data_IF_645444357595
#
_entry.id   IF_645444357595
#
_cell.length_a   1.000
_cell.length_b   1.000
_cell.length_c   1.000
_cell.angle_alpha   90.00
_cell.angle_beta   90.00
_cell.angle_gamma   90.00
#
_symmetry.space_group_name_H-M   'P 1'
#
loop_
_entity.id
_entity.type
_entity.pdbx_description
1 polymer ?
#
# COMPACT_ATOMS: atom_id res chain seq x y z
N UNK A 1 33.14 20.01 -9.57
CA UNK A 1 32.94 18.03 -9.20
C UNK A 1 33.84 17.13 -10.51
N UNK A 2 32.73 17.79 -11.54
CA UNK A 2 33.54 16.79 -12.84
C UNK A 2 34.67 17.33 -13.21
N UNK A 3 35.07 18.27 -13.13
CA UNK A 3 36.86 18.86 -13.68
C UNK A 3 37.28 18.15 -12.66
N UNK A 4 37.33 18.13 -11.27
CA UNK A 4 38.00 17.68 -10.20
C UNK A 4 38.54 16.46 -10.72
N UNK A 5 37.07 15.45 -10.79
CA UNK A 5 37.44 13.84 -11.17
C UNK A 5 38.68 13.49 -12.12
N UNK A 6 38.38 14.16 -13.49
CA UNK A 6 39.18 14.14 -14.49
C UNK A 6 40.49 14.36 -14.35
N UNK A 7 40.75 15.77 -14.01
CA UNK A 7 42.12 16.05 -13.58
C UNK A 7 42.73 15.14 -12.57
N UNK A 8 41.97 14.59 -11.31
CA UNK A 8 42.40 13.95 -10.40
C UNK A 8 43.29 12.43 -10.64
N UNK A 9 42.46 11.90 -12.11
CA UNK A 9 42.95 10.55 -13.13
C UNK A 9 43.85 10.45 -13.91
N UNK A 10 43.99 12.28 -14.58
CA UNK A 10 44.98 12.38 -14.94
C UNK A 10 46.54 12.47 -14.26
N UNK A 11 46.42 13.02 -12.88
CA UNK A 11 47.71 13.41 -12.33
C UNK A 11 48.42 11.80 -11.80
N UNK A 12 47.27 11.09 -11.56
CA UNK A 12 47.85 9.75 -11.04
C UNK A 12 48.05 8.28 -11.95
N UNK A 13 47.82 8.41 -13.03
CA UNK A 13 48.10 7.33 -14.19
C UNK A 13 49.52 7.70 -14.70
N UNK A 14 50.18 8.48 -14.19
CA UNK A 14 51.96 8.89 -14.20
C UNK A 14 52.38 8.08 -13.85
N UNK A 15 52.12 7.65 -12.49
CA UNK A 15 53.17 6.83 -11.54
C UNK A 15 52.22 5.73 -10.84
N UNK A 16 51.35 4.95 -11.82
CA UNK A 16 50.86 3.59 -11.66
C UNK A 16 51.14 2.56 -11.81
N UNK A 17 50.93 1.04 -10.91
CA UNK A 17 51.14 -0.14 -11.88
C UNK A 17 50.33 -0.68 -12.95
N UNK A 18 50.71 -1.44 -13.74
CA UNK A 18 49.42 -1.93 -14.59
C UNK A 18 47.89 -1.97 -14.49
N UNK A 19 47.98 -2.65 -12.86
CA UNK A 19 46.74 -3.08 -12.62
C UNK A 19 46.23 -1.80 -11.93
N UNK A 20 46.51 -0.97 -11.39
CA UNK A 20 46.23 0.42 -10.55
C UNK A 20 46.02 1.65 -11.57
N UNK A 21 46.34 1.50 -12.94
CA UNK A 21 45.97 2.05 -13.82
C UNK A 21 44.10 1.45 -14.57
N UNK A 22 44.30 -0.46 -14.78
CA UNK A 22 43.41 -0.52 -14.65
C UNK A 22 42.48 -0.38 -13.91
N UNK A 23 42.26 -0.36 -12.66
CA UNK A 23 41.24 -0.33 -11.47
C UNK A 23 40.94 1.25 -11.84
N UNK A 24 41.55 2.38 -11.95
CA UNK A 24 40.87 4.02 -12.16
C UNK A 24 40.15 3.99 -13.58
N UNK A 25 40.58 3.27 -14.35
CA UNK A 25 39.77 2.95 -15.69
C UNK A 25 38.71 2.76 -15.47
N UNK A 26 38.50 1.68 -14.78
CA UNK A 26 36.95 1.15 -14.15
C UNK A 26 36.35 1.68 -13.50
N UNK A 27 36.75 2.42 -12.24
CA UNK A 27 36.16 3.69 -11.64
C UNK A 27 35.51 4.61 -12.71
N UNK A 28 36.15 5.12 -13.37
CA UNK A 28 35.81 6.00 -14.40
C UNK A 28 34.84 5.66 -15.13
N UNK A 29 34.75 4.45 -16.01
CA UNK A 29 34.03 4.11 -16.68
C UNK A 29 32.37 3.40 -15.64
N UNK A 30 32.70 3.34 -14.96
CA UNK A 30 31.27 2.83 -14.05
C UNK A 30 31.00 4.49 -13.70
N UNK A 31 31.59 5.34 -13.46
CA UNK A 31 30.91 7.00 -13.16
C UNK A 31 30.29 7.33 -14.41
N UNK A 32 31.37 7.34 -15.52
CA UNK A 32 30.52 7.61 -16.68
C UNK A 32 28.96 7.22 -17.59
N UNK A 33 29.14 5.71 -17.10
CA UNK A 33 27.91 5.01 -17.43
C UNK A 33 26.97 5.20 -16.59
N UNK A 34 26.66 5.22 -14.96
CA UNK A 34 26.13 5.94 -14.53
C UNK A 34 25.25 7.51 -15.04
N UNK A 35 26.37 8.40 -15.72
CA UNK A 35 26.08 9.65 -15.88
C UNK A 35 25.22 9.89 -17.58
N UNK A 36 25.53 8.47 -18.31
CA UNK A 36 25.24 8.29 -19.38
C UNK A 36 23.80 7.33 -19.45
N UNK A 37 23.21 7.59 -17.92
CA UNK A 37 21.82 6.52 -18.09
C UNK A 37 22.13 5.10 -18.22
N UNK A 38 23.07 4.67 -18.52
CA UNK A 38 23.44 3.23 -18.61
C UNK A 38 23.29 2.24 -17.08
N UNK A 39 22.48 1.95 -16.30
CA UNK A 39 22.31 1.88 -14.41
C UNK A 39 22.95 0.65 -14.96
N UNK A 40 22.44 -0.09 -15.82
CA UNK A 40 23.03 -2.06 -15.30
C UNK A 40 24.25 -2.26 -15.54
N UNK A 41 25.13 -1.41 -16.94
CA UNK A 41 26.08 -1.44 -16.66
C UNK A 41 27.23 -0.53 -16.02
N UNK A 42 26.23 0.27 -15.68
CA UNK A 42 27.18 1.11 -14.07
C UNK A 42 27.17 -0.16 -12.97
N UNK A 43 26.15 -1.39 -12.86
CA UNK A 43 26.26 -1.70 -11.90
C UNK A 43 27.42 -2.85 -12.38
N UNK A 44 27.21 -3.43 -13.00
CA UNK A 44 27.91 -4.66 -13.34
C UNK A 44 29.15 -4.34 -13.22
N UNK A 45 30.12 -2.85 -13.55
CA UNK A 45 31.28 -2.18 -13.19
C UNK A 45 31.63 -2.02 -12.01
N UNK A 46 30.68 -1.43 -11.27
CA UNK A 46 30.68 -1.43 -9.65
C UNK A 46 30.90 -2.66 -9.05
N UNK A 47 30.26 -3.87 -9.63
CA UNK A 47 30.57 -5.06 -9.21
C UNK A 47 31.41 -5.70 -9.07
N UNK A 48 32.36 -5.36 -10.12
CA UNK A 48 33.82 -5.74 -10.45
C UNK A 48 34.82 -4.75 -9.68
N UNK A 49 34.12 -3.97 -9.20
CA UNK A 49 35.28 -2.68 -9.09
C UNK A 49 35.10 -3.09 -6.79
N UNK A 50 34.44 -3.16 -6.20
CA UNK A 50 33.92 -3.48 -5.06
C UNK A 50 34.81 -4.22 -4.38
N UNK A 51 34.95 -5.78 -4.77
CA UNK A 51 36.02 -6.80 -4.50
C UNK A 51 37.32 -6.20 -3.84
N UNK A 52 37.55 -5.36 -4.85
CA UNK A 52 39.23 -4.80 -4.32
C UNK A 52 39.56 -3.12 -3.52
N UNK A 53 38.34 -3.23 -2.71
CA UNK A 53 38.37 -2.17 -1.70
C UNK A 53 37.14 -1.73 -1.38
N UNK A 54 37.43 -0.96 -0.08
CA UNK A 54 36.40 -0.03 0.59
C UNK A 54 35.97 1.43 -0.58
N UNK A 55 35.48 1.74 -1.15
CA UNK A 55 34.97 3.14 -2.04
C UNK A 55 33.23 3.46 -2.00
N UNK A 56 33.54 3.80 -0.59
CA UNK A 56 32.21 5.12 -0.78
C UNK A 56 31.70 5.69 -1.81
N UNK A 57 32.20 6.14 -2.93
CA UNK A 57 31.88 7.02 -3.68
C UNK A 57 30.64 5.69 -4.96
N UNK A 58 31.68 4.69 -5.30
CA UNK A 58 31.40 3.79 -5.93
C UNK A 58 29.81 2.66 -5.22
N UNK A 59 30.24 2.62 -3.80
CA UNK A 59 28.93 2.46 -3.02
C UNK A 59 27.16 3.11 -3.42
N UNK A 60 27.58 4.48 -3.44
CA UNK A 60 26.94 5.70 -3.73
C UNK A 60 26.17 5.19 -5.02
N UNK A 61 27.33 5.25 -6.28
CA UNK A 61 26.62 5.06 -7.34
C UNK A 61 25.83 4.14 -8.07
N UNK A 62 26.18 2.58 -6.77
CA UNK A 62 25.33 1.22 -6.95
C UNK A 62 24.16 1.70 -5.93
N UNK A 63 24.00 2.12 -5.00
CA UNK A 63 22.62 2.56 -4.66
C UNK A 63 21.80 3.51 -5.41
N UNK A 64 22.57 4.36 -6.05
CA UNK A 64 21.57 5.24 -7.12
C UNK A 64 21.13 4.92 -8.09
N UNK A 65 22.12 3.97 -8.74
CA UNK A 65 21.69 3.02 -9.85
C UNK A 65 20.37 2.45 -9.53
N UNK A 66 20.79 1.53 -8.52
CA UNK A 66 19.35 0.81 -7.93
C UNK A 66 18.01 1.52 -7.91
N UNK A 67 18.32 2.62 -7.48
CA UNK A 67 17.09 3.53 -7.18
C UNK A 67 16.42 3.98 -8.17
N UNK A 68 17.12 4.21 -9.26
CA UNK A 68 16.93 5.35 -10.61
C UNK A 68 16.21 3.76 -11.73
N UNK A 69 16.60 2.52 -11.17
CA UNK A 69 16.36 1.01 -11.36
C UNK A 69 14.58 1.09 -10.50
N UNK A 70 14.87 1.66 -9.89
CA UNK A 70 13.74 1.45 -8.79
C UNK A 70 13.72 -0.09 -7.93
N UNK A 71 15.08 -0.52 -7.70
CA UNK A 71 15.13 -1.75 -7.32
C UNK A 71 15.59 -1.52 -5.88
N UNK A 72 14.39 -1.15 -5.05
CA UNK A 72 14.61 -0.17 -3.23
C UNK A 72 15.00 -1.10 -2.40
N UNK A 73 15.14 -2.44 -2.41
CA UNK A 73 15.77 -3.63 -1.68
C UNK A 73 17.23 -3.62 -2.04
N UNK A 74 17.89 -3.28 -3.01
CA UNK A 74 19.10 -3.54 -3.21
C UNK A 74 19.69 -1.72 -2.82
N UNK A 75 18.76 -0.61 -3.20
CA UNK A 75 19.02 0.14 -2.35
C UNK A 75 19.33 0.37 -0.73
N UNK A 76 18.34 0.03 -0.32
CA UNK A 76 18.39 -0.41 1.07
C UNK A 76 19.79 -1.42 1.73
N UNK A 77 20.00 -2.13 0.86
CA UNK A 77 20.49 -3.24 1.23
C UNK A 77 22.09 -2.36 0.95
N UNK A 78 22.76 -1.79 -0.13
CA UNK A 78 23.80 -0.91 -0.28
C UNK A 78 23.95 0.46 0.34
N UNK A 79 22.78 1.30 1.07
CA UNK A 79 22.82 2.33 1.69
C UNK A 79 23.14 1.66 3.15
N UNK A 80 22.84 -0.04 3.91
CA UNK A 80 23.47 -0.41 4.90
C UNK A 80 24.85 -0.53 4.83
N UNK A 81 25.26 -1.20 4.03
CA UNK A 81 26.54 -1.02 3.50
C UNK A 81 27.90 -0.29 3.64
N UNK A 82 27.16 0.80 2.62
CA UNK A 82 27.70 2.36 2.86
C UNK A 82 27.73 3.04 4.35
N UNK A 83 27.13 2.75 5.25
CA UNK A 83 26.95 3.36 6.55
C UNK A 83 28.27 2.14 7.45
N UNK A 84 27.66 1.35 7.29
CA UNK A 84 29.24 0.61 8.04
C UNK A 84 29.79 0.70 7.50
N UNK A 85 30.58 1.22 5.97
CA UNK A 85 31.82 1.62 5.87
C UNK A 85 32.12 3.21 6.10
N UNK A 86 31.15 4.14 6.57
CA UNK A 86 31.09 5.39 6.76
C UNK A 86 31.62 5.85 8.30
N UNK A 87 32.55 6.43 8.44
CA UNK A 87 32.97 7.58 9.82
C UNK A 87 31.27 8.17 10.47
N UNK A 88 31.32 7.98 11.18
CA UNK A 88 29.60 8.01 11.85
C UNK A 88 29.97 9.65 12.81
N UNK A 89 30.92 10.30 13.34
CA UNK A 89 31.23 10.78 13.90
C UNK A 89 31.34 12.22 13.58
N UNK A 90 30.75 12.70 14.54
CA UNK A 90 30.81 14.55 14.14
C UNK A 90 29.87 15.18 12.98
N UNK A 91 29.20 16.08 12.65
CA UNK A 91 28.22 16.93 11.98
C UNK A 91 28.01 16.26 10.61
N UNK A 92 26.65 15.77 10.59
CA UNK A 92 25.70 15.34 9.65
C UNK A 92 25.35 16.28 8.71
N UNK A 93 25.97 16.61 7.60
CA UNK A 93 26.09 17.19 6.71
C UNK A 93 25.16 17.03 5.06
N UNK A 94 24.46 17.84 4.38
CA UNK A 94 23.96 17.78 3.21
C UNK A 94 25.10 17.07 2.62
N UNK A 95 25.12 16.50 1.33
CA UNK A 95 26.53 15.88 0.40
C UNK A 95 27.41 15.67 0.83
N UNK A 96 27.36 14.87 2.16
CA UNK A 96 28.77 13.77 2.78
C UNK A 96 27.61 12.24 2.33
N UNK A 97 28.49 11.33 1.79
CA UNK A 97 28.32 10.31 1.52
C UNK A 97 27.52 9.33 2.85
N UNK A 98 27.72 9.36 3.77
CA UNK A 98 27.12 8.76 5.28
C UNK A 98 25.19 9.51 4.92
N UNK A 99 25.14 10.80 5.13
CA UNK A 99 23.79 11.17 4.33
C UNK A 99 23.09 10.70 3.52
N UNK A 100 23.75 11.15 2.42
CA UNK A 100 23.23 10.04 1.37
C UNK A 100 22.66 8.64 1.27
N UNK A 101 23.29 7.92 1.94
CA UNK A 101 23.01 6.99 2.97
C UNK A 101 21.87 6.46 3.43
N UNK A 102 22.14 7.79 4.56
CA UNK A 102 20.85 7.38 5.60
C UNK A 102 19.62 7.92 4.91
N UNK A 103 19.57 9.00 4.01
CA UNK A 103 18.45 9.52 2.86
C UNK A 103 17.73 8.60 1.69
N UNK A 104 18.81 7.93 1.17
CA UNK A 104 18.58 6.85 0.27
C UNK A 104 18.08 5.49 1.12
N UNK A 105 18.80 5.06 1.96
CA UNK A 105 18.00 3.77 2.90
C UNK A 105 16.38 4.24 3.38
N UNK A 106 16.70 5.23 3.99
CA UNK A 106 15.09 5.84 4.59
C UNK A 106 14.18 5.90 3.52
N UNK A 107 14.31 6.42 2.27
CA UNK A 107 13.06 6.69 1.22
C UNK A 107 13.06 5.35 1.01
N UNK A 108 14.23 4.56 0.39
CA UNK A 108 13.66 2.83 0.13
C UNK A 108 12.74 1.99 0.67
N UNK A 109 13.34 2.26 1.53
CA UNK A 109 12.48 1.41 3.57
C UNK A 109 11.22 1.96 3.36
N UNK A 110 10.86 3.21 3.22
CA UNK A 110 9.41 3.80 3.16
C UNK A 110 8.79 3.01 2.23
N UNK A 111 9.24 2.86 1.14
CA UNK A 111 8.89 2.45 -0.52
C UNK A 111 8.46 1.03 -0.57
N UNK A 112 9.19 0.53 0.28
CA UNK A 112 9.23 -1.42 0.65
C UNK A 112 8.00 -1.28 1.98
N UNK A 113 7.42 -0.27 2.15
CA UNK A 113 6.28 -0.37 3.56
C UNK A 113 7.01 -0.61 4.73
N UNK A 114 8.19 -0.91 4.84
CA UNK A 114 9.02 -0.98 6.26
C UNK A 114 9.71 0.52 7.14
N UNK A 115 8.59 0.73 7.28
CA UNK A 115 8.53 2.08 8.57
C UNK A 115 9.66 1.72 9.54
N UNK A 116 9.70 0.78 10.11
CA UNK A 116 10.43 -0.09 11.62
C UNK A 116 12.40 0.42 10.54
N UNK A 117 12.46 -0.06 9.66
CA UNK A 117 14.10 -0.30 8.67
C UNK A 117 14.26 1.51 8.61
N UNK A 118 12.72 2.28 8.15
CA UNK A 118 13.21 3.56 7.89
C UNK A 118 13.62 4.51 9.38
N UNK A 119 13.01 4.14 10.38
CA UNK A 119 12.80 4.57 11.56
C UNK A 119 14.77 4.23 12.49
N UNK A 120 14.96 2.89 11.75
CA UNK A 120 16.72 2.80 12.10
C UNK A 120 17.81 3.62 11.31
N UNK A 121 17.34 3.47 10.09
CA UNK A 121 18.17 4.84 9.21
C UNK A 121 18.52 6.29 9.69
N UNK A 122 17.67 6.70 10.54
CA UNK A 122 17.34 8.32 10.77
C UNK A 122 17.88 8.18 12.79
N UNK A 123 17.67 7.15 13.26
CA UNK A 123 18.35 6.72 14.49
C UNK A 123 19.99 6.85 14.25
N UNK A 124 20.60 6.31 12.74
CA UNK A 124 22.23 6.12 12.47
C UNK A 124 22.51 7.67 12.76
N UNK A 125 21.66 8.61 12.25
CA UNK A 125 22.41 9.64 12.54
C UNK A 125 21.79 10.61 13.73
N UNK A 126 20.24 10.62 14.05
CA UNK A 126 20.25 11.52 15.19
C UNK A 126 21.01 10.53 16.65
N UNK A 127 21.29 9.03 16.81
CA UNK A 127 22.52 8.77 17.87
C UNK A 127 23.92 9.97 18.17
N UNK A 128 24.60 10.12 16.72
CA UNK A 128 25.73 10.78 16.20
C UNK A 128 25.51 12.16 16.10
N UNK A 129 24.26 12.95 15.83
CA UNK A 129 23.84 14.15 15.68
C UNK A 129 22.67 14.31 16.13
N UNK A 130 22.47 14.64 17.51
CA UNK A 130 21.03 14.62 17.99
C UNK A 130 20.30 16.10 17.70
N UNK A 131 20.91 17.22 16.83
CA UNK A 131 20.68 18.73 16.56
C UNK A 131 19.91 18.53 15.09
N UNK A 132 20.39 17.35 14.51
CA UNK A 132 20.13 17.32 13.16
C UNK A 132 18.51 17.77 12.29
N UNK A 133 18.50 18.80 12.60
CA UNK A 133 17.08 19.45 12.68
C UNK A 133 16.28 18.55 11.05
N UNK A 134 16.57 18.11 9.96
CA UNK A 134 16.41 17.58 8.86
C UNK A 134 15.70 16.23 9.24
N UNK A 135 16.68 15.62 9.71
CA UNK A 135 16.19 14.41 10.24
C UNK A 135 15.29 14.09 10.97
N UNK A 136 15.33 14.59 12.32
CA UNK A 136 14.43 14.87 13.83
C UNK A 136 13.40 15.38 12.67
N UNK A 137 12.84 15.99 12.04
CA UNK A 137 11.55 16.18 11.49
C UNK A 137 10.98 14.83 10.88
N UNK A 138 12.03 14.20 9.96
CA UNK A 138 11.36 13.16 9.45
C UNK A 138 10.81 12.12 10.32
N UNK A 139 11.94 11.89 10.85
CA UNK A 139 11.66 10.97 12.34
C UNK A 139 10.38 10.65 13.30
N UNK A 140 10.21 12.03 13.90
CA UNK A 140 9.46 12.68 14.56
C UNK A 140 7.87 12.24 14.36
N UNK A 141 7.73 12.36 12.66
CA UNK A 141 6.50 12.43 11.98
C UNK A 141 6.32 11.20 11.72
N UNK A 142 6.99 9.62 11.21
CA UNK A 142 7.32 8.86 10.76
C UNK A 142 7.17 7.96 12.21
N UNK A 143 7.79 8.23 13.41
CA UNK A 143 7.40 7.46 14.55
C UNK A 143 6.00 7.76 15.14
N UNK A 144 5.76 9.42 15.05
CA UNK A 144 3.61 9.32 14.97
C UNK A 144 3.33 8.71 14.49
N UNK A 145 3.02 8.40 12.85
CA UNK A 145 2.68 7.60 11.99
C UNK A 145 2.47 6.26 12.42
N UNK A 146 3.82 5.57 12.64
CA UNK A 146 3.64 4.41 13.55
C UNK A 146 2.71 3.88 14.91
N UNK A 147 3.11 5.01 15.70
CA UNK A 147 2.15 4.94 16.83
C UNK A 147 0.88 5.13 16.82
N UNK A 148 0.40 5.84 15.91
CA UNK A 148 -1.38 6.01 15.54
C UNK A 148 -1.81 4.89 14.94
N UNK A 149 -1.13 4.15 13.94
CA UNK A 149 -1.31 2.29 13.17
C UNK A 149 -1.31 1.79 14.38
N UNK A 150 -0.57 1.58 15.11
CA UNK A 150 -0.72 0.59 16.56
C UNK A 150 -1.73 1.05 17.08
N UNK A 151 -2.15 2.34 17.65
CA UNK A 151 -3.02 2.43 18.48
C UNK A 151 -4.77 2.35 17.56
N UNK A 152 -4.75 2.55 16.16
CA UNK A 152 -5.82 2.02 15.03
C UNK A 152 -6.18 0.86 15.02
N UNK A 153 -5.10 0.25 15.29
CA UNK A 153 -4.99 -1.94 15.74
C UNK A 153 -5.77 -1.99 17.06
N UNK A 154 -5.47 -1.88 17.71
CA UNK A 154 -5.34 -1.31 19.05
C UNK A 154 -7.79 -1.26 19.17
N UNK A 155 -7.40 0.17 18.79
CA UNK A 155 -9.15 0.29 18.49
C UNK A 155 -9.83 -0.47 17.83
N UNK A 156 -9.38 -0.96 16.54
CA UNK A 156 -9.99 -1.97 15.83
C UNK A 156 -10.16 -2.94 16.73
N UNK A 157 -9.59 -3.60 17.50
CA UNK A 157 -9.44 -5.00 17.88
C UNK A 157 -10.39 -5.16 19.08
N UNK A 158 -10.62 -3.79 20.52
CA UNK A 158 -11.39 -3.50 20.81
C UNK A 158 -13.04 -2.74 20.33
N UNK A 159 -13.66 -3.12 18.62
CA UNK A 159 -14.55 -2.86 18.25
C UNK A 159 -14.97 -1.21 18.23
N UNK A 160 -13.75 -0.23 18.61
CA UNK A 160 -14.24 1.09 18.58
C UNK A 160 -13.79 1.30 17.75
N UNK A 161 -14.92 1.79 16.57
CA UNK A 161 -14.47 1.90 15.18
C UNK A 161 -14.73 2.86 14.65
N UNK A 162 -15.46 4.07 15.53
CA UNK A 162 -15.38 5.56 15.35
C UNK A 162 -14.01 6.07 15.77
N UNK A 163 -13.75 5.47 16.85
CA UNK A 163 -12.13 6.33 17.12
C UNK A 163 -11.02 5.51 16.38
N UNK A 164 -11.29 4.60 15.64
CA UNK A 164 -10.29 4.13 15.04
C UNK A 164 -10.08 4.67 14.14
N UNK A 165 -11.40 4.92 13.29
CA UNK A 165 -11.59 6.13 12.11
C UNK A 165 -11.39 7.08 12.49
N UNK A 166 -11.08 8.29 13.39
CA UNK A 166 -10.48 9.23 13.60
C UNK A 166 -9.58 8.87 13.96
N UNK A 167 -8.43 7.77 14.59
CA UNK A 167 -6.99 7.66 14.41
C UNK A 167 -6.21 7.56 13.12
N UNK A 168 -7.15 6.48 12.38
CA UNK A 168 -6.65 6.96 10.39
C UNK A 168 -6.88 8.29 9.80
N UNK A 169 -7.69 9.11 10.22
CA UNK A 169 -7.84 10.00 9.53
C UNK A 169 -6.97 10.69 9.94
N UNK A 170 -6.25 11.14 11.12
CA UNK A 170 -4.95 11.73 11.46
C UNK A 170 -4.13 11.27 10.86
N UNK A 171 -3.61 9.67 10.67
CA UNK A 171 -2.59 8.97 10.09
C UNK A 171 -2.33 9.37 8.67
N UNK A 172 -3.35 9.59 8.19
CA UNK A 172 -3.49 10.47 6.95
C UNK A 172 -3.11 11.41 6.74
N UNK A 173 -3.55 12.17 7.67
CA UNK A 173 -2.81 13.55 7.87
C UNK A 173 -1.17 14.22 7.88
N UNK A 174 -0.79 12.98 9.24
CA UNK A 174 0.70 12.99 9.39
C UNK A 174 1.45 12.53 7.85
N UNK A 175 0.88 11.70 7.16
CA UNK A 175 1.44 11.03 6.38
C UNK A 175 1.78 11.70 5.10
N UNK A 176 0.43 13.10 4.68
CA UNK A 176 0.44 13.79 3.88
C UNK A 176 1.39 14.98 4.15
N UNK A 177 1.90 15.04 5.56
CA UNK A 177 3.03 16.31 5.54
C UNK A 177 4.14 15.62 5.76
N UNK A 178 4.60 14.32 5.33
CA UNK A 178 5.86 13.61 5.26
C UNK A 178 6.32 13.53 3.81
N UNK A 179 7.17 14.03 3.07
CA UNK A 179 8.44 13.65 1.95
C UNK A 179 8.36 11.57 1.58
N UNK A 180 6.85 11.37 1.78
CA UNK A 180 6.92 10.02 1.71
C UNK A 180 5.91 9.58 0.97
N UNK A 181 6.54 9.21 -0.48
CA UNK A 181 5.42 8.92 -1.78
C UNK A 181 4.91 7.67 -1.73
N UNK A 182 5.41 6.93 -1.12
CA UNK A 182 5.30 5.46 -0.47
C UNK A 182 3.79 4.50 -0.56
N UNK A 183 3.40 4.14 -1.47
CA UNK A 183 2.53 2.81 -2.05
C UNK A 183 2.05 2.43 -1.14
N UNK A 184 3.23 1.37 -0.53
CA UNK A 184 2.56 0.21 0.65
C UNK A 184 2.35 0.71 1.67
N UNK A 185 3.56 1.81 2.39
CA UNK A 185 2.85 2.11 3.77
C UNK A 185 1.62 2.63 3.52
N UNK A 186 1.01 3.81 2.52
CA UNK A 186 -0.44 4.28 2.39
C UNK A 186 -1.27 3.12 2.28
N UNK A 187 -0.65 1.95 1.54
CA UNK A 187 -1.91 0.80 1.13
C UNK A 187 -2.14 0.24 2.92
N UNK A 188 -1.33 0.02 3.87
CA UNK A 188 -1.56 -0.49 5.38
C UNK A 188 -2.62 0.29 5.83
N UNK A 189 -2.77 2.01 5.64
CA UNK A 189 -3.60 2.89 6.30
C UNK A 189 -5.33 2.30 5.70
N UNK A 190 -5.03 2.18 4.17
CA UNK A 190 -6.12 1.88 3.57
C UNK A 190 -7.01 0.32 4.16
N UNK A 191 -5.76 -0.39 3.96
CA UNK A 191 -6.31 -1.83 4.59
C UNK A 191 -7.56 -1.57 5.80
N UNK A 192 -6.67 -0.77 6.69
CA UNK A 192 -7.25 -0.60 8.04
C UNK A 192 -9.20 -0.12 7.82
N UNK A 193 -8.39 1.38 6.93
CA UNK A 193 -9.77 1.88 6.63
C UNK A 193 -10.93 1.11 6.12
N UNK A 194 -10.55 0.24 5.27
CA UNK A 194 -11.74 -0.57 4.75
C UNK A 194 -11.92 -1.72 5.28
N UNK A 195 -11.46 -2.01 6.52
CA UNK A 195 -12.12 -2.77 7.95
C UNK A 195 -13.11 -1.95 8.86
N UNK A 196 -12.48 -1.15 9.05
CA UNK A 196 -13.21 0.18 9.96
C UNK A 196 -14.57 0.58 9.16
N UNK A 197 -14.01 0.42 7.93
CA UNK A 197 -15.53 1.46 6.94
C UNK A 197 -16.86 0.23 6.98
N UNK A 198 -15.84 -1.02 6.88
CA UNK A 198 -17.15 -2.08 6.88
C UNK A 198 -17.84 -2.25 7.98
N UNK A 199 -16.90 -2.42 9.18
CA UNK A 199 -17.87 -2.84 10.22
C UNK A 199 -19.02 -1.45 10.63
N UNK A 200 -18.38 -0.26 9.82
CA UNK A 200 -19.38 0.41 10.64
C UNK A 200 -20.68 0.64 9.06
N UNK A 201 -20.84 -0.33 8.40
CA UNK A 201 -21.43 -0.28 7.34
C UNK A 201 -21.51 0.42 5.86
N UNK A 202 -20.80 1.18 6.21
CA UNK A 202 -19.82 2.53 5.21
C UNK A 202 -19.44 1.84 4.22
N UNK A 203 -19.97 0.82 3.07
CA UNK A 203 -19.60 -0.24 1.80
C UNK A 203 -19.10 0.68 0.98
N UNK A 204 -19.81 2.05 0.88
CA UNK A 204 -19.29 2.41 -0.46
C UNK A 204 -17.61 2.79 -0.01
N UNK A 205 -17.61 3.53 1.11
CA UNK A 205 -15.92 4.02 1.42
C UNK A 205 -14.95 2.88 2.04
N UNK A 206 -15.82 2.04 2.39
CA UNK A 206 -14.93 1.01 2.79
C UNK A 206 -14.62 -0.44 1.56
N UNK A 207 -15.30 -0.20 0.19
CA UNK A 207 -14.67 -0.92 -0.95
C UNK A 207 -14.16 0.13 -1.84
N UNK A 208 -14.12 1.09 -1.92
CA UNK A 208 -12.91 2.34 -2.57
C UNK A 208 -11.50 2.46 -1.83
N UNK A 209 -11.71 2.03 -0.51
CA UNK A 209 -10.55 1.75 0.45
C UNK A 209 -10.05 0.33 0.27
N UNK A 210 -10.89 -0.22 -0.03
CA UNK A 210 -10.20 -2.19 -0.48
C UNK A 210 -9.45 -1.65 -1.46
N UNK A 211 -10.22 -1.29 -3.05
CA UNK A 211 -9.64 -1.49 -3.77
C UNK A 211 -8.50 -1.00 -4.38
N UNK A 212 -8.48 0.52 -3.90
CA UNK A 212 -7.36 1.42 -3.45
C UNK A 212 -6.05 0.75 -2.72
N UNK A 213 -6.20 -0.11 -1.75
CA UNK A 213 -5.25 -1.13 -0.87
C UNK A 213 -4.81 -1.81 -2.65
N UNK A 214 -5.79 -3.15 -2.23
CA UNK A 214 -5.47 -3.90 -3.68
C UNK A 214 -4.68 -3.44 -4.85
N UNK A 215 -5.46 -2.43 -5.65
CA UNK A 215 -4.18 -1.77 -6.36
C UNK A 215 -2.93 -1.61 -6.21
N UNK A 216 -2.75 -1.11 -5.17
CA UNK A 216 -1.36 -0.55 -4.70
C UNK A 216 -0.41 -1.67 -4.62
N UNK A 217 -1.00 -2.94 -3.60
CA UNK A 217 -0.10 -4.02 -3.75
C UNK A 217 -0.07 -4.99 -4.43
N UNK A 218 -1.14 -4.86 -5.76
CA UNK A 218 -0.60 -5.46 -7.18
C UNK A 218 -0.03 -4.91 -8.47
N UNK A 219 0.26 -4.09 -7.90
CA UNK A 219 1.07 -3.37 -9.04
C UNK A 219 2.70 -3.87 -8.26
N UNK A 220 3.75 -4.23 -9.35
CA UNK A 220 5.15 -4.45 -9.46
C UNK A 220 5.50 -3.37 -9.53
N UNK A 221 6.52 -3.10 -8.35
CA UNK A 221 7.69 -2.23 -7.55
C UNK A 221 8.66 -2.81 -8.65
N UNK A 222 9.51 -2.17 -9.46
CA UNK A 222 10.69 -2.87 -10.00
C UNK A 222 11.54 -3.05 -8.57
N UNK A 223 12.18 -4.95 -9.28
CA UNK A 223 13.09 -5.36 -8.81
C UNK A 223 12.33 -5.38 -7.02
N UNK A 224 10.77 -5.60 -6.74
CA UNK A 224 10.41 -6.68 -5.73
C UNK A 224 9.23 -7.22 -6.71
N UNK A 225 8.96 -8.29 -5.97
CA UNK A 225 8.27 -9.18 -6.25
C UNK A 225 6.85 -8.90 -5.53
N UNK A 226 5.69 -8.49 -6.11
CA UNK A 226 4.40 -8.68 -5.50
C UNK A 226 4.03 -9.57 -4.17
N UNK A 227 4.31 -9.22 -3.24
CA UNK A 227 4.23 -10.17 -1.50
C UNK A 227 2.49 -10.84 -1.73
N UNK A 228 2.67 -12.19 -1.83
CA UNK A 228 1.44 -12.89 -2.27
C UNK A 228 0.48 -12.73 -1.02
N UNK A 229 0.77 -13.07 0.10
CA UNK A 229 0.64 -12.87 1.74
C UNK A 229 -0.18 -11.46 1.80
N UNK A 230 0.65 -10.40 1.77
CA UNK A 230 -0.08 -9.19 1.89
C UNK A 230 -1.28 -8.91 0.65
N UNK A 231 -1.34 -9.35 -0.87
CA UNK A 231 -2.39 -9.12 -1.64
C UNK A 231 -3.12 -10.29 -1.27
N UNK A 232 -3.26 -11.26 -1.06
CA UNK A 232 -4.09 -11.89 -0.43
C UNK A 232 -4.80 -11.52 0.96
N UNK A 233 -3.92 -10.91 2.07
CA UNK A 233 -4.90 -10.20 2.49
C UNK A 233 -6.11 -9.17 2.63
N UNK A 234 -5.37 -8.10 1.78
CA UNK A 234 -5.83 -7.52 0.95
C UNK A 234 -7.67 -7.87 0.56
N UNK A 235 -7.50 -8.60 -0.51
CA UNK A 235 -8.01 -9.84 -1.36
C UNK A 235 -9.16 -9.81 -0.35
N UNK A 236 -8.91 -10.73 0.83
CA UNK A 236 -9.85 -11.14 2.23
C UNK A 236 -10.54 -10.85 2.64
N UNK A 237 -9.98 -9.14 2.74
CA UNK A 237 -10.67 -7.98 3.42
C UNK A 237 -11.87 -7.43 2.61
N UNK A 238 -11.54 -7.58 0.86
CA UNK A 238 -12.75 -6.84 0.26
C UNK A 238 -13.64 -7.88 0.19
N UNK A 239 -12.93 -8.98 0.16
CA UNK A 239 -14.01 -10.00 -0.14
C UNK A 239 -15.58 -10.21 0.64
N UNK A 240 -14.75 -9.90 2.40
CA UNK A 240 -15.50 -9.48 3.42
C UNK A 240 -16.64 -8.39 3.10
N UNK A 241 -15.95 -7.08 3.00
CA UNK A 241 -16.93 -5.89 2.43
C UNK A 241 -18.01 -6.30 1.43
N UNK A 242 -17.78 -6.85 0.41
CA UNK A 242 -18.53 -7.36 -1.12
C UNK A 242 -19.68 -8.45 -0.25
N UNK A 243 -18.88 -9.37 1.07
CA UNK A 243 -20.30 -10.22 1.40
C UNK A 243 -21.07 -8.94 2.56
N UNK A 244 -20.98 -8.74 3.16
CA UNK A 244 -21.29 -7.23 4.16
C UNK A 244 -22.10 -6.35 3.06
N UNK A 245 -21.97 -6.28 2.16
CA UNK A 245 -22.76 -5.44 0.99
C UNK A 245 -23.50 -6.11 0.14
N UNK A 246 -24.02 -7.74 -0.16
CA UNK A 246 -24.18 -8.51 -0.65
C UNK A 246 -23.99 -8.69 -1.58
N UNK A 247 -22.77 -8.14 -2.00
CA UNK A 247 -22.07 -8.61 -3.40
C UNK A 247 -21.61 -9.73 -3.83
N UNK A 248 -22.05 -10.85 -3.34
CA UNK A 248 -21.66 -12.24 -3.19
C UNK A 248 -20.77 -12.46 -4.38
N UNK A 249 -21.07 -12.11 -6.13
CA UNK A 249 -20.29 -12.01 -7.09
C UNK A 249 -18.93 -11.74 -7.11
N UNK A 250 -18.83 -10.75 -6.41
CA UNK A 250 -17.34 -10.45 -6.85
C UNK A 250 -16.50 -11.17 -5.20
N UNK A 251 -17.27 -10.99 -3.53
CA UNK A 251 -16.65 -11.79 -2.50
C UNK A 251 -16.17 -13.04 -3.15
N UNK A 252 -16.86 -13.91 -4.14
CA UNK A 252 -16.47 -15.17 -4.66
C UNK A 252 -15.42 -14.93 -5.56
N UNK A 253 -15.03 -14.06 -6.56
CA UNK A 253 -13.99 -13.79 -7.36
C UNK A 253 -12.60 -13.69 -6.26
N UNK A 254 -12.84 -12.74 -5.48
CA UNK A 254 -11.73 -12.19 -4.62
C UNK A 254 -11.88 -13.69 -3.82
N UNK A 255 -12.25 -14.71 -2.77
CA UNK A 255 -11.86 -15.50 -2.30
C UNK A 255 -11.13 -16.57 -3.30
N UNK A 256 -11.37 -16.84 -4.50
CA UNK A 256 -10.75 -17.48 -5.11
C UNK A 256 -9.52 -16.95 -5.45
N UNK A 257 -9.43 -15.84 -5.89
CA UNK A 257 -8.00 -15.15 -5.81
C UNK A 257 -7.33 -15.37 -4.88
N UNK A 258 -7.69 -15.27 -3.11
CA UNK A 258 -7.14 -15.63 -2.33
C UNK A 258 -6.68 -17.15 -2.10
N UNK A 259 -7.54 -17.94 -2.72
CA UNK A 259 -7.25 -19.40 -2.58
C UNK A 259 -6.08 -19.81 -3.69
N UNK A 260 -5.61 -19.37 -4.61
CA UNK A 260 -4.41 -19.16 -5.79
C UNK A 260 -3.02 -19.06 -4.79
N UNK A 261 -3.77 -17.70 -4.48
CA UNK A 261 -2.14 -16.91 -3.66
C UNK A 261 -1.92 -17.44 -2.55
N UNK A 262 -2.67 -18.21 -1.95
CA UNK A 262 -1.97 -18.90 -0.28
C UNK A 262 -2.73 -20.30 -0.74
N UNK A 263 -2.44 -21.28 -1.17
CA UNK A 263 -2.58 -22.62 -1.27
C UNK A 263 -2.37 -23.43 0.00
N UNK A 264 -3.40 -24.40 0.42
CA UNK A 264 -3.09 -25.30 1.52
C UNK A 264 -3.76 -24.27 3.23
N UNK A 265 -4.54 -23.37 2.41
CA UNK A 265 -5.19 -22.74 4.02
C UNK A 265 -6.56 -22.79 4.21
N UNK A 266 -6.67 -24.29 4.79
CA UNK A 266 -8.21 -24.50 5.05
C UNK A 266 -9.35 -23.46 5.55
N UNK A 267 -9.00 -22.33 5.98
CA UNK A 267 -9.66 -21.41 6.30
C UNK A 267 -10.49 -20.55 5.29
N UNK A 268 -9.94 -20.42 4.17
CA UNK A 268 -10.36 -19.66 2.97
C UNK A 268 -10.76 -20.57 1.95
N UNK A 269 -10.73 -21.70 2.09
CA UNK A 269 -11.39 -22.88 1.50
C UNK A 269 -13.11 -22.85 1.98
N UNK A 270 -13.33 -22.50 3.60
CA UNK A 270 -14.28 -22.26 4.16
C UNK A 270 -15.38 -21.44 4.13
N UNK A 271 -14.48 -20.16 3.61
CA UNK A 271 -15.31 -18.66 3.52
C UNK A 271 -15.75 -19.15 1.94
N UNK A 272 -14.71 -19.31 1.08
CA UNK A 272 -14.98 -19.18 -0.12
C UNK A 272 -16.55 -20.57 -0.39
N UNK A 273 -16.48 -21.30 0.40
CA UNK A 273 -18.11 -22.18 0.34
C UNK A 273 -18.86 -21.94 0.63
N UNK A 274 -18.47 -20.47 1.75
CA UNK A 274 -19.76 -20.21 2.55
C UNK A 274 -19.94 -19.06 1.78
N UNK A 275 -19.06 -17.92 0.78
CA UNK A 275 -19.76 -17.12 -0.30
C UNK A 275 -20.52 -17.62 -1.58
N UNK A 276 -19.95 -18.84 -1.34
CA UNK A 276 -20.89 -19.74 -2.48
C UNK A 276 -22.15 -20.10 -2.39
N UNK A 277 -22.26 -20.30 -1.30
CA UNK A 277 -23.52 -20.78 -0.46
C UNK A 277 -24.43 -19.80 -0.78
N UNK A 278 -23.95 -18.51 -0.29
CA UNK A 278 -24.75 -17.11 -0.35
C UNK A 278 -25.08 -16.50 -1.88
N UNK A 279 -23.99 -17.02 -2.59
CA UNK A 279 -24.47 -16.59 -3.84
C UNK A 279 -25.27 -16.98 -4.92
N UNK A 280 -25.66 -18.34 -4.28
CA UNK A 280 -26.75 -19.18 -4.86
C UNK A 280 -27.90 -18.93 -4.00
N UNK A 281 -27.92 -18.74 -2.85
CA UNK A 281 -29.19 -18.08 -2.10
C UNK A 281 -29.78 -17.10 -2.97
N UNK A 282 -28.60 -16.16 -2.71
CA UNK A 282 -29.12 -14.53 -3.48
C UNK A 282 -29.44 -14.81 -4.69
N UNK A 283 -29.04 -15.50 -5.81
CA UNK A 283 -29.40 -16.18 -7.30
C UNK A 283 -30.80 -17.27 -7.05
N UNK A 284 -30.48 -17.83 -6.16
CA UNK A 284 -32.38 -18.57 -6.48
C UNK A 284 -33.63 -18.00 -5.32
N UNK A 285 -33.45 -17.52 -4.29
CA UNK A 285 -34.07 -17.06 -3.74
C UNK A 285 -34.17 -16.09 -2.69
N UNK A 286 -33.71 -14.40 -3.11
CA UNK A 286 -33.13 -13.54 -2.58
C UNK A 286 -34.05 -13.10 -1.85
N UNK A 287 -33.80 -12.39 -0.59
CA UNK A 287 -34.65 -11.67 0.24
C UNK A 287 -34.85 -10.39 0.19
N UNK A 288 -35.77 -10.51 -0.68
CA UNK A 288 -36.30 -9.05 -1.09
C UNK A 288 -37.11 -8.45 -0.34
N UNK A 289 -37.05 -8.55 1.24
CA UNK A 289 -37.34 -7.81 2.04
C UNK A 289 -36.16 -7.23 2.57
N UNK A 290 -35.11 -7.99 2.65
CA UNK A 290 -33.96 -7.36 3.02
C UNK A 290 -33.68 -6.41 2.10
N UNK A 291 -33.52 -6.33 0.74
CA UNK A 291 -32.79 -5.56 0.04
C UNK A 291 -33.79 -4.29 -0.33
N UNK A 292 -35.22 -4.30 0.10
CA UNK A 292 -35.73 -2.69 0.19
C UNK A 292 -35.41 -2.46 1.69
N UNK A 293 -34.35 -2.81 2.78
CA UNK A 293 -35.04 -2.40 4.10
C UNK A 293 -35.84 -2.38 4.81
N UNK A 294 -36.44 -3.66 4.70
CA UNK A 294 -37.88 -3.17 5.04
C UNK A 294 -38.27 -3.74 6.25
N UNK A 295 -38.99 -2.96 6.92
CA UNK A 295 -39.02 -3.66 8.36
C UNK A 295 -39.53 -4.90 9.06
N UNK A 296 -38.76 -5.58 10.01
CA UNK A 296 -39.02 -7.40 10.23
C UNK A 296 -40.75 -7.24 10.65
N UNK A 297 -40.92 -6.81 11.41
CA UNK A 297 -42.77 -6.39 11.40
C UNK A 297 -43.58 -6.16 10.27
N UNK A 298 -43.39 -6.02 8.95
CA UNK A 298 -44.03 -5.70 8.03
C UNK A 298 -45.32 -6.67 7.58
N UNK A 299 -44.91 -7.85 8.37
CA UNK A 299 -45.85 -9.08 8.22
C UNK A 299 -46.72 -9.06 9.03
N UNK A 300 -46.71 -8.18 10.30
CA UNK A 300 -48.04 -7.45 10.82
C UNK A 300 -48.96 -6.60 10.69
N UNK A 301 -48.43 -5.87 9.65
CA UNK A 301 -49.85 -4.79 8.72
C UNK A 301 -50.41 -5.60 8.18
N UNK A 302 -51.99 -4.55 7.93
CA UNK A 302 -53.05 -5.03 6.13
C UNK A 302 -51.87 -5.09 5.21
N UNK A 303 -52.00 -6.05 3.87
CA UNK A 303 -51.33 -5.85 2.84
C UNK A 303 -51.62 -4.49 2.18
N UNK A 304 -52.48 -3.82 2.31
CA UNK A 304 -52.87 -2.24 1.52
C UNK A 304 -51.56 -1.52 2.29
N UNK A 305 -51.52 -1.49 3.66
CA UNK A 305 -50.34 -1.13 3.96
C UNK A 305 -48.69 -1.38 3.93
N UNK A 306 -48.38 -2.89 3.61
CA UNK A 306 -47.31 -3.69 3.03
C UNK A 306 -47.07 -2.69 1.55
N UNK A 307 -48.03 -3.03 0.94
CA UNK A 307 -48.01 -2.34 -0.56
C UNK A 307 -47.31 -0.66 -0.54
N UNK A 308 -47.84 -0.15 0.41
CA UNK A 308 -47.43 1.55 0.34
C UNK A 308 -46.20 1.93 1.42
N UNK A 309 -45.41 0.62 1.97
CA UNK A 309 -44.61 0.56 2.65
C UNK A 309 -43.32 0.61 1.42
N UNK A 310 -43.67 -0.92 0.41
CA UNK A 310 -42.78 -1.15 -0.58
C UNK A 310 -42.42 -0.05 -1.63
N UNK A 311 -43.78 0.69 -2.22
CA UNK A 311 -43.72 1.28 -3.01
C UNK A 311 -43.04 2.82 -2.52
N UNK A 312 -43.09 3.02 -0.75
CA UNK A 312 -42.28 3.88 -0.56
C UNK A 312 -40.64 4.04 -0.36
N UNK A 313 -40.45 2.81 0.11
CA UNK A 313 -38.78 2.55 0.38
C UNK A 313 -38.45 2.17 -1.06
N UNK A 314 -38.67 1.67 -2.22
CA UNK A 314 -38.37 1.45 -3.56
C UNK A 314 -38.33 2.87 -3.72
N UNK A 315 -39.26 4.11 -3.86
CA UNK A 315 -39.00 5.42 -4.31
C UNK A 315 -37.19 5.86 -3.38
N UNK A 316 -37.30 5.73 -1.92
CA UNK A 316 -35.92 6.05 -1.24
C UNK A 316 -34.89 5.59 -1.90
N UNK A 317 -34.80 4.42 -1.83
CA UNK A 317 -33.71 3.34 -2.67
C UNK A 317 -33.26 3.80 -3.76
N UNK A 318 -34.23 3.86 -4.74
CA UNK A 318 -33.93 4.22 -6.31
C UNK A 318 -33.73 5.43 -6.28
N UNK A 319 -33.52 6.43 -5.72
CA UNK A 319 -32.96 7.84 -5.38
C UNK A 319 -31.79 7.74 -5.03
N UNK A 320 -31.53 6.78 -3.91
CA UNK A 320 -29.73 6.56 -3.63
C UNK A 320 -29.40 6.25 -4.04
N UNK A 321 -29.53 4.76 -5.29
CA UNK A 321 -29.02 4.09 -6.24
C UNK A 321 -29.06 4.40 -7.96
N UNK A 322 -29.25 6.11 -8.06
CA UNK A 322 -29.11 6.39 -9.33
C UNK A 322 -28.02 6.62 -9.94
N UNK A 323 -27.74 5.89 -10.90
CA UNK A 323 -26.55 6.35 -11.35
C UNK A 323 -26.09 7.57 -11.37
N UNK A 324 -26.69 8.36 -11.63
CA UNK A 324 -26.42 10.20 -12.10
C UNK A 324 -26.25 10.61 -11.01
N UNK A 325 -26.38 9.90 -8.98
CA UNK A 325 -26.21 10.63 -7.96
C UNK A 325 -25.17 9.75 -6.99
N UNK A 326 -24.72 8.49 -8.01
CA UNK A 326 -24.17 7.77 -7.23
C UNK A 326 -23.05 8.73 -6.87
N UNK A 327 -22.26 8.96 -5.48
CA UNK A 327 -20.75 9.38 -5.41
C UNK A 327 -19.60 8.75 -4.97
N UNK A 328 -19.47 7.46 -5.72
CA UNK A 328 -18.92 6.47 -5.73
C UNK A 328 -18.78 5.32 -7.05
N UNK A 329 -18.30 4.25 -6.38
CA UNK A 329 -18.96 3.16 -7.62
C UNK A 329 -20.18 3.28 -8.34
N UNK A 330 -19.43 3.62 -10.02
CA UNK A 330 -21.19 3.91 -10.42
C UNK A 330 -21.88 2.50 -10.91
N UNK A 331 -21.12 1.04 -10.80
CA UNK A 331 -21.42 0.03 -10.92
C UNK A 331 -21.80 -0.95 -9.81
N UNK A 332 -21.71 -0.47 -8.66
CA UNK A 332 -22.35 -0.77 -7.38
C UNK A 332 -24.08 -0.44 -7.47
N UNK A 333 -23.97 1.12 -7.61
CA UNK A 333 -25.36 1.70 -7.81
C UNK A 333 -25.96 1.52 -8.87
N UNK A 334 -25.57 0.66 -9.73
CA UNK A 334 -26.13 0.09 -10.68
C UNK A 334 -26.88 -0.89 -10.64
N UNK A 335 -25.81 -2.30 -10.01
CA UNK A 335 -25.81 -3.15 -9.37
C UNK A 335 -27.63 -3.00 -8.10
N UNK A 336 -27.09 -2.27 -7.17
CA UNK A 336 -28.34 -1.92 -6.58
C UNK A 336 -29.50 -1.95 -6.33
N UNK A 337 -29.66 -0.45 -7.82
CA UNK A 337 -30.64 -0.50 -8.48
C UNK A 337 -31.64 -1.15 -8.98
N UNK A 338 -31.29 -2.08 -9.73
CA UNK A 338 -31.64 -3.77 -10.31
C UNK A 338 -32.13 -4.33 -9.09
N UNK A 339 -31.22 -4.67 -8.29
CA UNK A 339 -31.97 -5.40 -7.18
C UNK A 339 -33.14 -5.25 -6.55
N UNK A 340 -33.14 -3.59 -6.40
CA UNK A 340 -34.34 -2.98 -5.59
C UNK A 340 -35.40 -3.11 -6.56
N UNK A 341 -35.17 -2.98 -7.59
CA UNK A 341 -36.42 -2.71 -8.82
C UNK A 341 -36.68 -4.32 -9.03
N UNK A 342 -36.11 -5.48 -8.85
CA UNK A 342 -36.41 -6.65 -8.87
C UNK A 342 -37.27 -7.06 -7.84
N UNK A 343 -36.34 -6.31 -6.28
CA UNK A 343 -37.08 -6.53 -5.61
C UNK A 343 -38.76 -6.06 -5.34
N UNK A 344 -38.64 -5.04 -5.74
CA UNK A 344 -40.11 -4.47 -5.12
C UNK A 344 -41.07 -5.08 -6.75
N UNK A 345 -40.75 -5.21 -7.79
CA UNK A 345 -41.71 -6.21 -8.43
C UNK A 345 -42.38 -7.83 -7.96
N UNK A 346 -41.25 -8.60 -7.44
CA UNK A 346 -41.40 -9.79 -6.70
C UNK A 346 -42.28 -9.61 -5.72
N UNK A 347 -42.29 -8.79 -4.38
CA UNK A 347 -42.98 -8.33 -3.44
C UNK A 347 -44.43 -8.04 -3.68
N UNK A 348 -44.24 -6.92 -4.97
CA UNK A 348 -45.99 -6.73 -5.13
C UNK A 348 -46.93 -7.44 -5.69
N UNK A 349 -46.40 -8.75 -6.48
CA UNK A 349 -47.03 -10.07 -7.41
C UNK A 349 -47.23 -10.85 -5.91
N UNK A 350 -45.96 -10.87 -5.17
CA UNK A 350 -46.48 -11.53 -4.03
C UNK A 350 -47.73 -11.88 -3.02
N UNK A 351 -47.91 -10.16 -2.90
CA UNK A 351 -49.16 -9.54 -1.85
C UNK A 351 -50.49 -9.23 -2.96
N UNK A 352 -50.10 -9.02 -3.89
CA UNK A 352 -51.39 -8.49 -4.65
C UNK A 352 -51.51 -7.10 -4.98
N UNK A 353 -50.34 -6.18 -5.02
CA UNK A 353 -50.16 -4.86 -5.01
C UNK A 353 -49.72 -4.76 -6.53
#
# INVERSE_FOLDING_TARGET
VSVSVSVYVSVRLSCASSESTSHLLRVHLAYSSFIDGKYEDALKLVDEILPFGQNSTMLLVKAKSHQLLGQWADVTRTAGQLLQEAELRGAWKRGQHRMMAVTLGSHAALELGDGERALKFYQAVLRNDPDQQEISKQYKSLKQLLKLLKESDEKIQKSQNHKALDVLSHSLSVMKGMDATSGLLRSGILLRLCRVYAELKRYEEALLACDQCVQRRSMPVAGLFVDPAKLAEALKLRAQAHVQDHNYDEAVRDYRKVQELTPGRDDVSDKLNEALRMQNMWKTNRDHKLVLELPVNLHMLPVEKQCVWIKKQHKLLARKWHPDKAKGDKNRATRKMHEVSEAKEALSQSLGC
#
